data_IF_872130028142
#
_entry.id   IF_872130028142
#
_cell.length_a   1.000
_cell.length_b   1.000
_cell.length_c   1.000
_cell.angle_alpha   90.00
_cell.angle_beta   90.00
_cell.angle_gamma   90.00
#
_symmetry.space_group_name_H-M   'P 1'
#
loop_
_entity.id
_entity.type
_entity.pdbx_description
1 polymer ?
#
# COMPACT_ATOMS: atom_id res chain seq x y z
N UNK A 1 35.90 13.78 3.69
CA UNK A 1 35.35 14.67 2.29
C UNK A 1 34.27 13.20 1.40
N UNK A 2 34.45 12.57 0.96
CA UNK A 2 33.33 11.99 0.58
C UNK A 2 32.19 11.65 0.74
N UNK A 3 31.83 11.74 2.66
CA UNK A 3 30.29 11.18 2.78
C UNK A 3 29.58 12.36 2.76
N UNK A 4 30.23 13.83 3.14
CA UNK A 4 29.15 15.15 2.72
C UNK A 4 28.98 15.40 1.14
N UNK A 5 29.54 14.82 0.29
CA UNK A 5 29.18 15.35 -0.83
C UNK A 5 28.16 14.27 -1.23
N UNK A 6 27.97 13.23 -0.60
CA UNK A 6 26.96 12.21 -0.52
C UNK A 6 25.72 12.28 -0.08
N UNK A 7 26.09 13.06 0.67
CA UNK A 7 24.68 13.72 1.87
C UNK A 7 23.92 14.94 1.27
N UNK A 8 25.24 15.63 0.90
CA UNK A 8 24.19 17.13 -0.13
C UNK A 8 23.88 16.49 -1.28
N UNK A 9 24.63 15.50 -2.84
CA UNK A 9 23.79 15.14 -3.78
C UNK A 9 22.91 13.86 -3.89
N UNK A 10 23.19 13.60 -2.67
CA UNK A 10 22.02 12.41 -2.24
C UNK A 10 20.74 13.15 -1.60
N UNK A 11 21.04 12.86 -0.24
CA UNK A 11 19.67 12.67 0.71
C UNK A 11 19.21 14.61 0.20
N UNK A 12 20.20 15.58 0.04
CA UNK A 12 19.63 16.89 -0.37
C UNK A 12 19.30 17.37 -1.06
N UNK A 13 19.50 16.49 -2.46
CA UNK A 13 18.70 17.04 -3.97
C UNK A 13 17.82 17.59 -3.45
N UNK A 14 17.58 18.82 -4.18
CA UNK A 14 16.16 19.69 -3.44
C UNK A 14 14.90 18.65 -4.01
N UNK A 15 14.72 18.50 -4.92
CA UNK A 15 13.27 17.21 -5.06
C UNK A 15 13.15 16.11 -4.31
N UNK A 16 14.48 15.57 -3.88
CA UNK A 16 14.30 14.23 -3.03
C UNK A 16 14.40 14.73 -1.90
N UNK A 17 15.26 15.35 -1.50
CA UNK A 17 14.14 16.42 -0.31
C UNK A 17 12.82 16.23 0.51
N UNK A 18 12.57 17.30 -0.51
CA UNK A 18 11.03 17.92 -0.57
C UNK A 18 10.11 16.04 -0.92
N UNK A 19 10.48 15.20 -1.65
CA UNK A 19 9.66 14.13 -1.61
C UNK A 19 9.74 12.94 -0.79
N UNK A 20 10.97 13.29 0.13
CA UNK A 20 11.20 12.34 1.26
C UNK A 20 10.30 12.95 2.50
N UNK A 21 10.14 14.56 2.87
CA UNK A 21 9.94 15.07 3.86
C UNK A 21 7.97 15.04 3.64
N UNK A 22 7.45 15.23 2.37
CA UNK A 22 6.18 14.61 2.08
C UNK A 22 5.26 13.22 2.25
N UNK A 23 6.69 12.49 1.40
CA UNK A 23 5.90 11.30 0.86
C UNK A 23 6.92 9.65 1.91
N UNK A 24 7.47 10.03 3.02
CA UNK A 24 8.43 9.22 3.10
C UNK A 24 8.89 9.42 4.67
N UNK A 25 8.04 10.12 5.69
CA UNK A 25 7.67 10.65 6.95
C UNK A 25 6.11 10.63 7.88
N UNK A 26 6.52 9.10 8.12
CA UNK A 26 4.77 8.88 8.33
C UNK A 26 5.02 9.07 10.57
N UNK A 27 3.45 9.03 10.54
CA UNK A 27 3.41 9.18 11.85
C UNK A 27 2.53 7.85 12.42
N UNK A 28 3.03 6.98 13.03
CA UNK A 28 2.83 5.90 14.16
C UNK A 28 2.29 6.26 15.32
N UNK A 29 0.95 6.35 14.99
CA UNK A 29 0.12 6.48 16.59
C UNK A 29 -0.15 4.99 16.91
N UNK A 30 0.28 4.56 18.47
CA UNK A 30 -0.04 3.85 19.01
C UNK A 30 -1.12 4.07 20.13
N UNK A 31 -1.88 4.25 20.38
CA UNK A 31 -2.32 4.59 21.31
C UNK A 31 -2.19 5.88 22.00
N UNK A 32 -1.52 6.11 23.36
CA UNK A 32 -0.90 7.50 23.51
C UNK A 32 0.37 7.40 22.65
N UNK A 33 1.40 6.85 22.11
CA UNK A 33 2.31 6.72 22.16
C UNK A 33 2.19 7.28 20.77
N UNK A 34 3.22 8.33 19.68
CA UNK A 34 3.38 8.58 18.42
C UNK A 34 4.67 8.59 18.32
N UNK A 35 5.21 7.85 17.08
CA UNK A 35 6.59 7.53 16.41
C UNK A 35 6.59 8.12 15.43
N UNK A 36 7.48 9.06 15.30
CA UNK A 36 7.99 9.52 13.74
C UNK A 36 8.52 8.70 13.26
N UNK A 37 8.18 8.26 11.93
CA UNK A 37 9.07 7.17 11.46
C UNK A 37 9.42 7.90 9.78
N UNK A 38 10.43 7.86 9.20
CA UNK A 38 11.21 8.10 8.36
C UNK A 38 11.65 7.25 7.69
N UNK A 39 11.39 6.57 6.25
CA UNK A 39 11.85 5.68 5.51
C UNK A 39 13.70 5.49 5.34
N UNK A 40 13.67 4.08 5.56
CA UNK A 40 15.27 4.07 5.40
C UNK A 40 15.22 3.98 3.64
N UNK A 41 16.40 3.94 2.99
CA UNK A 41 16.69 4.35 1.92
C UNK A 41 16.16 3.24 0.95
N UNK A 42 16.41 1.72 1.24
CA UNK A 42 15.33 0.54 0.49
C UNK A 42 14.46 0.89 0.47
N UNK A 43 13.62 1.64 1.34
CA UNK A 43 11.93 1.95 1.29
C UNK A 43 11.77 2.93 0.03
N UNK A 44 12.49 3.85 0.00
CA UNK A 44 12.35 4.74 -0.89
C UNK A 44 12.58 4.82 -2.19
N UNK A 45 13.73 3.96 -2.63
CA UNK A 45 14.11 3.76 -3.88
C UNK A 45 13.05 2.47 -4.33
N UNK A 46 12.87 1.82 -3.47
CA UNK A 46 12.19 0.61 -3.97
C UNK A 46 10.46 0.70 -3.85
N UNK A 47 9.79 1.92 -3.08
CA UNK A 47 8.69 2.31 -3.35
C UNK A 47 8.37 3.01 -4.46
N UNK A 48 9.68 3.89 -4.90
CA UNK A 48 9.52 4.76 -5.97
C UNK A 48 9.45 4.04 -7.65
N UNK A 49 10.01 2.69 -7.33
CA UNK A 49 9.66 1.90 -8.72
C UNK A 49 8.85 0.90 -8.92
N UNK A 50 8.08 1.04 -7.30
CA UNK A 50 7.17 -0.05 -7.49
C UNK A 50 5.77 1.01 -7.86
N UNK A 51 5.74 2.24 -7.51
CA UNK A 51 4.96 3.43 -8.24
C UNK A 51 5.14 3.65 -9.51
N UNK A 52 6.59 3.81 -9.85
CA UNK A 52 6.43 3.58 -11.61
C UNK A 52 5.73 2.73 -12.19
N UNK A 53 6.14 1.61 -11.54
CA UNK A 53 5.90 -0.01 -12.38
C UNK A 53 4.40 -0.10 -12.73
N UNK A 54 3.75 0.83 -11.41
CA UNK A 54 2.17 0.72 -10.79
C UNK A 54 1.64 1.59 -12.47
N UNK A 55 2.13 2.69 -12.28
CA UNK A 55 1.72 3.68 -13.24
C UNK A 55 1.48 3.30 -14.84
N UNK A 56 2.60 2.38 -15.14
CA UNK A 56 2.98 2.07 -16.12
C UNK A 56 2.11 0.72 -16.18
N UNK A 57 1.68 -0.20 -15.55
CA UNK A 57 0.75 -1.43 -15.26
C UNK A 57 -0.75 -0.63 -15.67
N UNK A 58 -1.69 0.66 -15.20
CA UNK A 58 -2.33 1.34 -15.81
C UNK A 58 -2.75 1.61 -17.43
N UNK A 59 -2.02 1.00 -17.93
CA UNK A 59 -1.56 1.35 -19.27
C UNK A 59 -1.29 0.10 -20.20
N UNK A 60 -1.23 -0.81 -19.28
CA UNK A 60 -0.53 -2.10 -19.90
C UNK A 60 -1.18 -3.09 -19.43
N UNK A 61 -1.12 -4.18 -19.13
CA UNK A 61 -1.56 -5.37 -18.84
C UNK A 61 -2.08 -5.26 -17.53
N UNK A 62 -2.28 -4.05 -16.86
CA UNK A 62 -2.47 -4.49 -14.95
C UNK A 62 -1.94 -4.53 -14.33
N UNK A 63 -0.49 -5.58 -14.57
CA UNK A 63 0.50 -6.16 -13.58
C UNK A 63 1.48 -5.21 -13.39
N UNK A 64 1.07 -4.61 -11.95
CA UNK A 64 2.33 -3.32 -11.47
C UNK A 64 3.97 -4.61 -11.15
N UNK A 65 3.77 -5.54 -10.74
CA UNK A 65 4.86 -6.67 -10.80
C UNK A 65 4.98 -6.91 -8.52
N UNK A 66 6.38 -7.49 -9.05
CA UNK A 66 6.61 -8.01 -7.35
C UNK A 66 8.03 -7.47 -6.31
N UNK A 67 7.60 -6.82 -5.11
CA UNK A 67 8.22 -6.21 -4.53
C UNK A 67 8.89 -7.02 -3.40
N UNK A 68 9.72 -7.48 -3.97
CA UNK A 68 10.53 -8.94 -2.77
C UNK A 68 11.16 -7.75 -1.06
N UNK A 69 11.15 -8.25 -0.03
CA UNK A 69 11.97 -7.76 0.79
C UNK A 69 12.18 -8.72 1.64
N UNK A 70 13.25 -8.64 2.48
CA UNK A 70 13.73 -9.55 3.82
C UNK A 70 12.82 -9.46 4.71
N UNK A 71 13.11 -10.40 5.62
CA UNK A 71 12.08 -10.52 6.87
C UNK A 71 12.60 -9.56 7.91
N UNK A 72 12.59 -8.59 8.54
CA UNK A 72 12.68 -7.37 9.46
C UNK A 72 12.92 -6.34 8.76
N UNK A 73 13.03 -6.01 7.57
CA UNK A 73 13.53 -4.92 6.97
C UNK A 73 12.29 -3.87 6.60
N UNK A 74 11.20 -3.72 7.32
CA UNK A 74 10.21 -3.06 7.14
C UNK A 74 8.89 -3.17 6.14
N UNK A 75 8.59 -4.14 5.56
CA UNK A 75 7.54 -4.27 4.14
C UNK A 75 6.54 -3.65 4.58
N UNK A 76 6.05 -3.54 5.60
CA UNK A 76 4.69 -3.28 5.75
C UNK A 76 4.78 -1.49 5.88
N UNK A 77 5.71 -1.27 6.66
CA UNK A 77 5.84 0.25 5.98
C UNK A 77 6.07 0.77 4.93
N UNK A 78 6.82 -0.35 4.05
CA UNK A 78 7.00 0.30 2.72
C UNK A 78 5.53 0.48 2.02
N UNK A 79 4.82 -1.01 2.71
CA UNK A 79 3.24 -0.84 2.20
C UNK A 79 2.33 0.13 2.58
N UNK A 80 2.44 0.77 3.41
CA UNK A 80 2.08 2.21 3.74
C UNK A 80 2.65 3.31 2.72
N UNK A 81 4.18 3.44 2.82
CA UNK A 81 4.50 4.74 2.16
C UNK A 81 3.74 4.49 0.40
N UNK A 82 3.87 3.28 0.11
CA UNK A 82 3.54 2.88 -1.33
C UNK A 82 1.88 3.28 -1.06
N UNK A 83 0.93 2.79 -0.41
CA UNK A 83 -0.27 3.41 -0.39
C UNK A 83 -0.26 4.88 -0.17
N UNK A 84 0.41 5.52 0.59
CA UNK A 84 0.07 6.96 0.74
C UNK A 84 0.76 7.92 -0.87
N UNK A 85 1.71 7.03 -1.64
CA UNK A 85 2.29 7.97 -2.66
C UNK A 85 0.87 7.29 -4.20
N UNK A 86 0.71 6.30 -3.75
CA UNK A 86 -0.25 6.33 -4.94
C UNK A 86 -1.28 6.93 -4.79
N UNK A 87 -1.95 8.05 -3.90
CA UNK A 87 -3.21 8.98 -4.09
C UNK A 87 -2.49 9.88 -4.80
N UNK A 88 -1.73 10.69 -4.95
CA UNK A 88 -1.42 11.57 -5.47
C UNK A 88 -0.94 11.05 -7.52
N UNK A 89 -0.01 9.60 -7.22
CA UNK A 89 0.10 9.33 -8.36
C UNK A 89 -1.13 8.94 -9.51
N UNK A 90 -2.02 8.04 -8.51
CA UNK A 90 -3.84 8.30 -9.43
C UNK A 90 -4.73 8.29 -8.87
N UNK A 91 -5.05 9.62 -8.43
CA UNK A 91 -6.07 10.33 -7.78
C UNK A 91 -6.91 9.88 -7.18
N UNK A 92 -6.34 9.18 -5.92
CA UNK A 92 -6.65 8.49 -4.62
C UNK A 92 -7.51 6.92 -5.30
N UNK A 93 -6.59 5.69 -5.32
CA UNK A 93 -7.06 4.43 -6.06
C UNK A 93 -7.60 4.16 -4.99
N UNK A 94 -8.71 3.32 -4.98
CA UNK A 94 -8.99 2.18 -4.05
C UNK A 94 -7.76 1.12 -3.86
N UNK A 95 -7.10 0.89 -3.21
CA UNK A 95 -6.54 -0.32 -2.50
C UNK A 95 -7.04 -1.36 -1.91
N UNK A 96 -6.94 -2.75 -2.37
CA UNK A 96 -7.22 -4.13 -1.82
C UNK A 96 -6.04 -4.57 -1.30
N UNK A 97 -5.54 -5.10 -0.57
CA UNK A 97 -4.62 -5.62 0.64
C UNK A 97 -5.56 -6.99 0.63
N UNK A 98 -4.74 -7.64 0.26
CA UNK A 98 -5.25 -9.12 0.39
C UNK A 98 -4.21 -10.28 0.61
N UNK A 99 -4.27 -11.01 1.80
CA UNK A 99 -3.47 -11.84 2.49
C UNK A 99 -4.15 -13.15 2.95
N UNK A 100 -3.08 -14.07 2.95
CA UNK A 100 -3.44 -15.71 2.99
C UNK A 100 -3.88 -16.18 4.27
N UNK A 101 -3.75 -15.19 5.15
CA UNK A 101 -3.57 -15.34 6.90
C UNK A 101 -4.52 -14.51 7.59
N UNK A 102 -5.02 -14.69 8.27
CA UNK A 102 -5.73 -13.65 8.97
C UNK A 102 -4.66 -13.20 10.26
N UNK A 103 -4.17 -13.26 11.07
CA UNK A 103 -2.99 -13.02 11.79
C UNK A 103 -2.03 -11.93 11.14
N UNK A 104 -1.54 -12.56 9.71
CA UNK A 104 -0.97 -11.12 8.99
C UNK A 104 -1.64 -10.34 8.78
N UNK A 105 -3.50 -10.60 8.12
CA UNK A 105 -4.26 -9.79 7.98
C UNK A 105 -4.68 -8.31 9.17
N UNK A 106 -4.40 -8.89 10.57
CA UNK A 106 -4.52 -8.13 11.33
C UNK A 106 -3.12 -7.27 11.69
N UNK A 107 -2.23 -7.84 11.34
CA UNK A 107 -0.99 -7.30 12.03
C UNK A 107 -0.72 -5.85 10.79
N UNK A 108 -1.04 -6.23 9.61
CA UNK A 108 -1.12 -5.31 7.81
C UNK A 108 -2.02 -4.16 8.65
N UNK A 109 -3.17 -4.40 8.99
CA UNK A 109 -4.33 -3.49 8.78
C UNK A 109 -3.92 -2.82 10.68
N UNK A 110 -3.49 -3.05 11.35
CA UNK A 110 -3.21 -2.66 12.57
C UNK A 110 -2.45 -1.33 12.40
N UNK A 111 -1.45 -2.06 11.45
CA UNK A 111 -0.04 -0.65 10.51
C UNK A 111 -0.94 0.15 10.26
N UNK A 112 -1.64 -0.30 9.07
CA UNK A 112 -1.80 1.01 8.18
C UNK A 112 -3.02 1.73 9.41
N UNK A 113 -3.68 1.47 10.39
CA UNK A 113 -4.59 1.86 10.77
C UNK A 113 -3.91 2.77 11.72
N UNK A 114 -2.69 2.63 12.41
CA UNK A 114 -1.90 3.19 12.91
C UNK A 114 -1.20 4.39 12.15
N UNK A 115 -1.52 4.48 10.98
CA UNK A 115 -0.73 5.28 10.25
C UNK A 115 -1.77 6.39 9.19
N UNK A 116 -3.14 6.10 9.25
CA UNK A 116 -4.58 6.27 9.13
C UNK A 116 -4.21 8.19 8.64
N UNK A 117 -3.96 8.57 9.30
CA UNK A 117 -3.74 10.22 9.28
C UNK A 117 -2.73 10.80 8.05
N UNK A 118 -1.36 9.84 8.32
CA UNK A 118 -0.34 9.81 7.07
C UNK A 118 -0.99 8.87 5.52
N UNK A 119 -1.86 8.23 5.94
CA UNK A 119 -3.04 8.11 4.36
C UNK A 119 -4.05 8.78 4.35
N UNK A 120 -4.37 9.67 5.18
CA UNK A 120 -5.68 10.44 4.94
C UNK A 120 -6.97 9.52 4.73
N UNK A 121 -6.55 8.33 5.00
CA UNK A 121 -7.93 6.98 4.74
C UNK A 121 -7.72 6.19 5.64
N UNK A 122 -9.13 5.80 6.74
CA UNK A 122 -9.48 4.58 7.22
C UNK A 122 -9.57 3.63 6.54
N UNK A 123 -8.60 1.89 7.28
CA UNK A 123 -8.97 1.24 6.55
C UNK A 123 -9.90 0.32 7.08
N UNK A 124 -10.25 -0.70 6.39
CA UNK A 124 -11.29 -1.53 6.83
C UNK A 124 -11.26 -3.09 6.29
N UNK A 125 -11.66 -3.58 7.17
CA UNK A 125 -11.60 -5.61 7.08
C UNK A 125 -13.26 -5.53 6.20
N UNK A 126 -12.75 -6.77 4.90
CA UNK A 126 -13.94 -6.95 4.14
C UNK A 126 -14.47 -8.38 5.46
N UNK A 127 -15.44 -8.45 5.90
CA UNK A 127 -15.82 -10.21 6.65
C UNK A 127 -16.13 -10.52 5.61
N UNK A 128 -16.46 -10.69 4.48
CA UNK A 128 -16.87 -11.61 3.15
C UNK A 128 -16.75 -11.08 1.87
N UNK A 129 -16.71 -12.12 0.96
CA UNK A 129 -16.73 -11.45 -0.51
C UNK A 129 -18.13 -10.68 -0.91
N UNK A 130 -19.43 -10.48 -0.05
CA UNK A 130 -20.16 -9.61 -0.32
C UNK A 130 -20.30 -8.30 0.32
N UNK A 131 -19.55 -8.49 1.35
CA UNK A 131 -18.92 -7.26 1.91
C UNK A 131 -18.38 -6.75 0.89
N UNK A 132 -17.36 -7.16 0.75
CA UNK A 132 -16.44 -6.81 0.08
C UNK A 132 -16.91 -5.94 -1.24
N UNK A 133 -17.95 -7.01 -1.84
CA UNK A 133 -18.58 -6.34 -3.45
C UNK A 133 -19.55 -4.73 -3.11
N UNK A 134 -20.28 -4.65 -1.90
CA UNK A 134 -20.56 -3.74 -1.00
C UNK A 134 -19.87 -1.96 -1.10
N UNK A 135 -18.55 -3.10 -0.07
CA UNK A 135 -17.33 -1.80 0.03
C UNK A 135 -16.66 -1.31 -1.48
N UNK A 136 -16.41 -2.29 -2.37
CA UNK A 136 -16.45 -1.56 -3.80
C UNK A 136 -17.23 -0.77 -4.29
N UNK A 137 -18.60 -1.11 -4.64
CA UNK A 137 -19.84 -0.66 -5.17
C UNK A 137 -19.82 0.80 -5.13
N UNK A 138 -20.17 1.20 -3.17
CA UNK A 138 -20.61 2.04 -3.16
C UNK A 138 -19.31 3.25 -3.07
N UNK A 139 -18.07 3.07 -3.27
CA UNK A 139 -17.03 3.80 -3.44
C UNK A 139 -16.70 4.19 -5.39
N UNK A 140 -16.63 5.56 -5.48
CA UNK A 140 -16.49 6.26 -7.01
C UNK A 140 -14.60 6.49 -6.58
N UNK A 141 -14.03 6.33 -5.46
CA UNK A 141 -12.52 6.87 -5.36
C UNK A 141 -12.00 6.23 -4.25
N UNK A 142 -10.84 6.01 -3.76
CA UNK A 142 -10.46 6.16 -2.05
C UNK A 142 -10.92 4.86 -1.94
N UNK A 143 -10.00 4.42 -0.47
CA UNK A 143 -10.18 3.11 -0.04
C UNK A 143 -9.62 2.05 0.05
N UNK A 144 -8.91 1.98 1.36
CA UNK A 144 -7.96 0.69 2.23
C UNK A 144 -8.80 -0.19 2.55
N UNK A 145 -8.93 -1.91 1.38
CA UNK A 145 -9.53 -2.73 2.33
C UNK A 145 -8.91 -3.84 2.45
N UNK A 146 -9.06 -4.27 3.23
CA UNK A 146 -8.25 -5.77 4.13
C UNK A 146 -9.53 -7.11 3.86
N UNK A 147 -8.67 -7.92 3.62
CA UNK A 147 -9.34 -9.24 3.19
C UNK A 147 -8.35 -10.41 3.10
N UNK A 148 -9.07 -11.21 3.45
CA UNK A 148 -8.23 -12.92 3.31
C UNK A 148 -8.29 -13.71 1.79
N UNK A 149 -7.44 -14.70 1.85
CA UNK A 149 -7.70 -15.21 0.83
C UNK A 149 -8.76 -16.25 1.22
N UNK A 150 -8.72 -16.94 1.95
CA UNK A 150 -10.13 -17.89 2.43
C UNK A 150 -11.24 -17.07 2.36
N UNK A 151 -11.71 -16.41 2.15
CA UNK A 151 -12.94 -15.73 2.42
C UNK A 151 -13.36 -15.68 0.75
N UNK A 152 -13.17 -16.12 -0.47
CA UNK A 152 -12.84 -16.51 -1.61
C UNK A 152 -13.17 -18.03 -1.78
N UNK A 153 -13.07 -18.46 -1.43
CA UNK A 153 -13.09 -20.34 -1.01
C UNK A 153 -14.22 -20.58 -0.50
N UNK A 154 -14.66 -20.20 0.25
CA UNK A 154 -16.26 -19.93 0.65
C UNK A 154 -17.20 -20.58 -0.42
N UNK A 155 -18.10 -21.85 -0.19
CA UNK A 155 -18.84 -21.93 -1.77
C UNK A 155 -20.04 -20.83 -1.77
N UNK A 156 -20.09 -20.21 -2.45
CA UNK A 156 -21.50 -19.24 -3.32
C UNK A 156 -22.20 -20.04 -4.36
N UNK A 157 -23.49 -20.15 -3.67
CA UNK A 157 -23.99 -20.84 -5.14
C UNK A 157 -23.93 -19.79 -6.44
N UNK A 158 -23.65 -20.33 -7.48
CA UNK A 158 -22.87 -20.20 -8.59
C UNK A 158 -23.15 -18.79 -9.17
N UNK A 159 -22.25 -17.87 -9.00
CA UNK A 159 -22.17 -16.66 -9.13
C UNK A 159 -20.69 -16.72 -9.64
N UNK A 160 -20.69 -16.90 -11.60
CA UNK A 160 -19.01 -17.01 -11.84
C UNK A 160 -18.47 -15.47 -11.97
N UNK A 161 -17.42 -15.22 -11.18
CA UNK A 161 -16.70 -14.01 -10.47
C UNK A 161 -15.65 -14.15 -11.25
N UNK A 162 -15.71 -14.20 -12.54
CA UNK A 162 -14.44 -14.14 -13.31
C UNK A 162 -13.36 -13.14 -12.30
N UNK A 163 -12.10 -13.92 -11.80
CA UNK A 163 -10.89 -13.01 -11.55
C UNK A 163 -10.33 -12.02 -11.95
N UNK A 164 -10.60 -12.14 -13.74
CA UNK A 164 -10.25 -11.14 -14.41
C UNK A 164 -10.80 -9.70 -13.97
N UNK A 165 -12.30 -9.47 -13.23
CA UNK A 165 -12.84 -8.21 -13.35
C UNK A 165 -11.92 -7.59 -11.64
N UNK A 166 -11.88 -8.25 -10.81
CA UNK A 166 -10.69 -7.85 -9.84
C UNK A 166 -9.39 -7.20 -10.08
N UNK A 167 -8.69 -7.92 -10.76
CA UNK A 167 -7.39 -7.64 -11.20
C UNK A 167 -7.15 -6.37 -12.21
N UNK A 168 -8.29 -6.47 -13.03
CA UNK A 168 -8.41 -5.39 -13.96
C UNK A 168 -8.76 -4.16 -13.37
N UNK A 169 -8.78 -3.72 -11.83
CA UNK A 169 -8.90 -2.50 -11.26
C UNK A 169 -8.11 -2.33 -9.96
N UNK A 170 -7.30 -3.17 -10.00
CA UNK A 170 -6.59 -3.59 -8.57
C UNK A 170 -4.86 -3.66 -9.06
N UNK A 171 -4.31 -2.73 -8.89
CA UNK A 171 -2.67 -2.29 -8.43
C UNK A 171 -2.34 -3.61 -7.61
N UNK A 172 -1.26 -4.34 -8.49
CA UNK A 172 -0.23 -5.17 -8.13
C UNK A 172 -0.86 -6.01 -6.36
N UNK A 173 -1.11 -7.20 -6.34
CA UNK A 173 -1.01 -8.07 -5.31
C UNK A 173 0.91 -8.23 -5.10
N UNK A 174 0.74 -7.83 -3.91
CA UNK A 174 2.01 -7.52 -2.63
C UNK A 174 2.30 -9.08 -2.16
N UNK A 175 2.54 -10.26 -2.53
CA UNK A 175 2.69 -11.20 -1.82
C UNK A 175 4.41 -11.34 -1.18
#
# INVERSE_FOLDING_TARGET
MLPLILFFEGLFEKNRFLDIVKNFICFNVDGQNTFKILAGYHQYFAVKKAVASTLNATVTDGKGGVFWHTQGSGKSLSMVFYAHYLQEALESPTIVVITDRNDLDDQLYGQFSRCKDFLRQTPQHAENRKHLKELLANRQANGIIFTTMQKFEEPSPSVEISLSWLMKRTVGSMA
#
